data_IF_391203811067
#
_entry.id   IF_391203811067
#
_cell.length_a   1.000
_cell.length_b   1.000
_cell.length_c   1.000
_cell.angle_alpha   90.00
_cell.angle_beta   90.00
_cell.angle_gamma   90.00
#
_symmetry.space_group_name_H-M   'P 1'
#
loop_
_entity.id
_entity.type
_entity.pdbx_description
1 polymer ?
#
# COMPACT_ATOMS: atom_id res chain seq x y z
N UNK A 1 17.76 14.62 -21.02
CA UNK A 1 18.05 15.16 -19.62
C UNK A 1 17.53 13.52 -18.62
N UNK A 2 18.92 13.13 -18.39
CA UNK A 2 18.54 12.26 -17.04
C UNK A 2 17.77 12.61 -15.96
N UNK A 3 17.26 11.73 -15.96
CA UNK A 3 15.97 11.64 -14.70
C UNK A 3 16.19 10.86 -13.86
N UNK A 4 16.79 10.95 -12.65
CA UNK A 4 17.18 10.78 -11.21
C UNK A 4 16.36 11.21 -10.01
N UNK A 5 15.92 9.92 -9.12
CA UNK A 5 16.05 10.09 -7.54
C UNK A 5 17.10 10.85 -6.92
N UNK A 6 17.23 11.60 -6.13
CA UNK A 6 17.79 11.80 -5.09
C UNK A 6 17.43 11.55 -3.71
N UNK A 7 18.59 11.02 -3.37
CA UNK A 7 18.04 10.62 -1.75
C UNK A 7 18.12 11.57 -0.76
N UNK A 8 17.92 12.17 0.41
CA UNK A 8 17.56 12.98 1.32
C UNK A 8 19.33 11.98 2.04
N UNK A 9 20.19 13.35 2.30
CA UNK A 9 21.46 12.86 2.64
C UNK A 9 21.27 12.28 4.19
N UNK A 10 20.28 12.83 4.75
CA UNK A 10 20.04 12.40 6.35
C UNK A 10 19.65 11.14 6.50
N UNK A 11 18.82 10.42 5.46
CA UNK A 11 17.90 9.25 5.89
C UNK A 11 19.28 7.97 6.04
N UNK A 12 18.33 7.13 7.18
CA UNK A 12 16.89 7.00 7.43
C UNK A 12 16.42 8.66 7.95
N UNK A 13 15.16 8.69 7.95
CA UNK A 13 14.48 9.73 8.63
C UNK A 13 13.72 9.31 9.87
N UNK A 14 13.20 8.02 9.78
CA UNK A 14 12.85 7.37 10.87
C UNK A 14 13.73 5.98 11.39
N UNK A 15 14.00 5.19 12.42
CA UNK A 15 14.44 4.21 12.65
C UNK A 15 14.07 3.37 13.85
N UNK A 16 14.38 2.16 14.22
CA UNK A 16 13.77 1.75 15.13
C UNK A 16 14.37 2.08 16.15
N UNK A 17 13.64 2.16 17.58
CA UNK A 17 14.08 2.42 18.85
C UNK A 17 14.15 1.94 19.70
N UNK A 18 15.71 1.73 20.12
CA UNK A 18 15.92 0.66 21.28
C UNK A 18 15.07 0.96 22.89
N UNK A 19 14.58 0.11 23.16
CA UNK A 19 13.81 -0.05 24.32
C UNK A 19 12.25 0.74 24.16
N UNK A 20 12.05 0.57 23.22
CA UNK A 20 10.37 1.13 22.97
C UNK A 20 9.86 0.29 22.48
N UNK A 21 9.08 -0.98 22.86
CA UNK A 21 8.35 -2.48 22.99
C UNK A 21 8.00 -1.87 21.34
N UNK A 22 6.85 -1.07 20.96
CA UNK A 22 6.18 -1.08 20.03
C UNK A 22 6.74 -0.89 18.08
N UNK A 23 8.43 0.02 18.62
CA UNK A 23 9.00 0.36 17.64
C UNK A 23 10.17 -0.16 17.56
N UNK A 24 10.32 -1.83 17.15
CA UNK A 24 11.07 -2.79 17.01
C UNK A 24 11.74 -2.33 15.11
N UNK A 25 10.79 -1.48 14.18
CA UNK A 25 10.84 -0.97 13.03
C UNK A 25 10.06 0.07 13.04
N UNK A 26 10.71 1.04 11.67
CA UNK A 26 9.21 1.96 11.33
C UNK A 26 9.82 2.03 9.65
N UNK A 27 8.48 1.75 9.56
CA UNK A 27 8.62 1.22 7.46
C UNK A 27 7.58 1.83 7.29
N UNK A 28 7.51 1.59 5.39
CA UNK A 28 6.07 1.40 4.94
C UNK A 28 5.12 2.84 5.29
N UNK A 29 5.74 4.20 4.70
CA UNK A 29 5.01 5.34 5.77
C UNK A 29 3.81 6.09 4.79
N UNK A 30 2.81 5.89 4.99
CA UNK A 30 1.65 6.88 4.42
C UNK A 30 1.85 8.50 5.02
N UNK A 31 2.16 9.11 4.10
CA UNK A 31 2.15 10.56 4.06
C UNK A 31 1.33 11.79 3.38
N UNK A 32 0.57 12.55 3.80
CA UNK A 32 -0.15 13.62 2.53
C UNK A 32 0.51 15.14 3.34
N UNK A 33 0.08 16.23 2.93
CA UNK A 33 0.53 17.30 2.76
C UNK A 33 -0.62 18.03 2.78
N UNK A 34 -0.93 18.74 3.92
CA UNK A 34 -2.41 20.00 4.23
C UNK A 34 -2.05 21.24 3.58
N UNK A 35 -0.51 21.37 3.37
CA UNK A 35 -0.73 22.85 2.70
C UNK A 35 0.52 23.35 3.92
N UNK A 36 0.27 22.87 5.51
CA UNK A 36 1.21 23.36 6.31
C UNK A 36 2.15 22.46 6.65
N UNK A 37 1.61 21.31 7.38
CA UNK A 37 2.58 20.05 8.12
C UNK A 37 2.00 18.73 7.05
N UNK A 38 3.01 17.67 6.67
CA UNK A 38 3.27 16.63 6.52
C UNK A 38 2.79 15.65 7.51
N UNK A 39 1.81 14.75 7.76
CA UNK A 39 0.96 13.78 8.48
C UNK A 39 1.87 13.04 8.10
N UNK A 40 2.17 11.85 8.42
CA UNK A 40 2.45 10.88 8.26
C UNK A 40 2.04 9.71 9.33
N UNK A 41 1.69 8.42 8.50
CA UNK A 41 1.47 7.13 9.00
C UNK A 41 2.02 5.79 8.54
N UNK A 42 3.01 5.55 9.32
CA UNK A 42 3.98 4.92 9.37
C UNK A 42 3.88 2.61 9.74
N UNK A 43 3.90 2.32 9.04
CA UNK A 43 4.41 0.80 9.96
C UNK A 43 5.23 0.49 10.90
N UNK A 44 4.82 0.21 11.87
CA UNK A 44 5.51 -0.28 13.23
C UNK A 44 5.39 -1.89 13.91
N UNK A 45 6.64 -2.82 13.76
CA UNK A 45 6.70 -3.95 14.82
C UNK A 45 7.05 -3.84 16.19
N UNK A 46 6.66 -4.29 16.50
CA UNK A 46 6.96 -4.89 18.17
C UNK A 46 8.31 -5.51 18.13
N UNK A 47 8.97 -5.28 19.28
CA UNK A 47 10.77 -6.05 19.02
C UNK A 47 10.14 -7.80 19.44
N UNK A 48 11.25 -8.64 18.86
CA UNK A 48 11.09 -9.85 17.98
C UNK A 48 10.37 -10.81 19.65
N UNK A 49 9.12 -11.42 19.04
CA UNK A 49 8.51 -12.59 20.13
C UNK A 49 6.91 -12.24 20.32
N UNK A 50 6.77 -10.43 20.11
CA UNK A 50 5.29 -10.06 20.17
C UNK A 50 4.31 -10.38 19.00
N UNK A 51 5.04 -9.91 17.77
CA UNK A 51 4.35 -9.99 16.23
C UNK A 51 3.61 -9.27 16.02
N UNK A 52 3.08 -8.32 16.91
CA UNK A 52 2.09 -7.57 16.92
C UNK A 52 2.21 -6.30 16.01
N UNK A 53 1.34 -5.70 15.11
CA UNK A 53 2.40 -4.58 14.21
C UNK A 53 1.04 -3.74 14.21
N UNK A 54 1.63 -2.38 14.84
CA UNK A 54 0.95 -0.88 14.59
C UNK A 54 1.13 0.28 13.41
N UNK A 55 0.33 0.90 13.85
CA UNK A 55 0.48 2.58 12.82
C UNK A 55 1.22 3.48 13.84
N UNK A 56 1.68 3.89 13.97
CA UNK A 56 2.77 4.96 14.19
C UNK A 56 2.21 6.95 13.68
N UNK A 57 2.34 7.64 14.27
CA UNK A 57 1.88 8.80 13.72
C UNK A 57 3.14 9.51 14.04
N UNK A 58 3.40 10.62 13.33
CA UNK A 58 4.38 11.05 13.01
C UNK A 58 4.40 13.27 12.13
N UNK A 59 5.12 14.00 12.46
CA UNK A 59 4.36 15.06 11.64
C UNK A 59 5.64 16.23 11.05
N UNK A 60 5.74 16.50 10.36
CA UNK A 60 6.49 17.47 9.81
C UNK A 60 6.16 19.16 9.54
N UNK A 61 6.89 20.12 9.26
CA UNK A 61 6.49 21.05 8.73
C UNK A 61 7.48 21.45 7.16
N UNK A 62 8.87 20.38 7.50
CA UNK A 62 9.55 20.60 5.63
C UNK A 62 9.66 19.19 5.25
N UNK A 63 9.01 18.27 5.79
CA UNK A 63 8.87 16.34 5.12
C UNK A 63 10.02 16.08 5.09
N UNK A 64 10.75 16.91 6.09
CA UNK A 64 11.91 15.27 6.29
C UNK A 64 12.28 15.47 7.42
N UNK A 65 11.98 16.33 8.49
CA UNK A 65 12.32 15.95 9.94
C UNK A 65 11.23 15.80 10.39
N UNK A 66 10.59 14.73 10.70
CA UNK A 66 9.66 13.75 11.48
C UNK A 66 9.87 14.42 12.74
N UNK A 67 8.43 14.54 13.83
CA UNK A 67 7.74 14.71 15.36
C UNK A 67 7.40 13.32 15.65
N UNK A 68 7.97 12.39 16.20
CA UNK A 68 6.83 11.18 16.24
C UNK A 68 6.16 11.47 18.16
N UNK A 69 4.67 10.89 17.45
CA UNK A 69 4.16 10.67 18.52
C UNK A 69 4.99 9.46 19.62
N UNK A 70 4.82 9.65 21.05
CA UNK A 70 5.03 8.82 21.63
C UNK A 70 4.49 7.11 21.97
N UNK A 71 3.06 7.06 21.71
CA UNK A 71 2.41 6.02 22.24
C UNK A 71 1.63 5.65 19.68
N UNK A 72 1.38 4.29 19.72
CA UNK A 72 1.04 3.88 18.33
C UNK A 72 -0.21 4.41 18.20
N UNK A 73 -0.80 5.44 16.98
CA UNK A 73 -1.25 5.71 16.65
C UNK A 73 -2.73 4.99 16.33
N UNK A 74 -2.57 4.01 15.46
CA UNK A 74 -3.44 2.43 15.31
C UNK A 74 -3.54 1.40 15.84
N UNK A 75 -4.01 0.90 16.91
CA UNK A 75 -3.81 -0.12 17.59
C UNK A 75 -4.63 -1.36 16.82
N UNK A 76 -4.40 -2.73 16.49
CA UNK A 76 -4.87 -3.76 16.61
C UNK A 76 -6.41 -3.51 17.28
N UNK A 77 -7.47 -4.33 16.81
CA UNK A 77 -8.95 -4.24 17.33
C UNK A 77 -8.51 -5.39 18.34
N UNK A 78 -9.14 -5.06 19.93
CA UNK A 78 -9.15 -6.16 20.70
C UNK A 78 -10.44 -7.27 20.58
N UNK A 79 -10.80 -6.52 20.02
CA UNK A 79 -11.80 -8.05 19.19
C UNK A 79 -11.16 -8.94 18.37
N UNK A 80 -10.97 -10.56 19.15
CA UNK A 80 -10.59 -11.50 18.31
C UNK A 80 -11.22 -11.86 16.71
N UNK A 81 -12.46 -11.49 16.69
CA UNK A 81 -13.15 -11.62 15.25
C UNK A 81 -12.86 -10.46 14.30
N UNK A 82 -12.42 -9.91 15.10
CA UNK A 82 -11.94 -8.48 14.06
C UNK A 82 -10.54 -8.56 12.87
N UNK A 83 -10.63 -8.29 11.72
CA UNK A 83 -9.97 -9.07 10.68
C UNK A 83 -8.17 -8.25 10.62
N UNK A 84 -8.48 -7.07 12.03
CA UNK A 84 -7.08 -6.51 12.22
C UNK A 84 -6.47 -7.42 13.72
N UNK A 85 -7.15 -7.56 14.45
CA UNK A 85 -7.16 -8.02 15.61
C UNK A 85 -5.39 -8.58 15.84
N UNK A 86 -4.57 -8.98 15.18
CA UNK A 86 -3.38 -9.13 15.38
C UNK A 86 -2.22 -7.94 14.69
N UNK A 87 -2.67 -6.83 13.78
CA UNK A 87 -1.66 -6.48 13.13
C UNK A 87 -2.79 -5.55 12.15
N UNK A 88 -1.93 -4.18 12.01
CA UNK A 88 -2.42 -3.15 11.18
C UNK A 88 -0.79 -2.30 10.40
N UNK A 89 -0.70 -2.39 9.20
CA UNK A 89 0.35 -2.35 8.48
C UNK A 89 0.19 -1.48 7.26
N UNK A 90 1.19 -1.07 6.63
CA UNK A 90 0.69 -0.37 5.17
C UNK A 90 -0.16 0.77 4.49
N UNK A 91 0.14 1.78 5.63
CA UNK A 91 -0.82 2.91 5.43
C UNK A 91 -0.75 3.30 3.87
N UNK A 92 -1.68 3.75 3.59
CA UNK A 92 -1.50 4.90 2.26
C UNK A 92 -3.23 5.73 3.38
N UNK A 93 -2.54 6.98 2.67
CA UNK A 93 -3.28 8.34 3.14
C UNK A 93 -3.92 8.82 2.23
N UNK A 94 -5.19 9.11 1.66
CA UNK A 94 -5.66 9.99 0.17
C UNK A 94 -6.43 11.39 1.21
N UNK A 95 -6.39 12.33 1.09
CA UNK A 95 -7.73 13.20 1.23
C UNK A 95 -8.41 13.46 0.15
N UNK A 96 -9.64 13.17 0.30
CA UNK A 96 -10.76 12.52 -0.63
C UNK A 96 -12.10 13.50 -0.03
N UNK A 97 -12.98 14.31 -0.78
CA UNK A 97 -13.83 15.15 -0.40
C UNK A 97 -13.67 15.86 1.43
N UNK A 98 -13.02 16.14 1.49
CA UNK A 98 -12.37 17.32 2.41
C UNK A 98 -12.05 16.40 4.07
N UNK A 99 -11.65 15.07 3.66
CA UNK A 99 -11.15 14.22 4.92
C UNK A 99 -10.17 13.63 4.59
N UNK A 100 -9.69 13.09 5.51
CA UNK A 100 -8.22 12.02 5.24
C UNK A 100 -8.86 10.42 5.40
N UNK A 101 -8.32 9.76 4.29
CA UNK A 101 -9.17 8.17 4.30
C UNK A 101 -7.48 6.93 4.38
N UNK A 102 -7.82 6.39 5.44
CA UNK A 102 -6.14 5.59 5.32
C UNK A 102 -5.99 4.11 5.24
N UNK A 103 -6.06 4.06 3.89
CA UNK A 103 -6.53 2.72 3.72
C UNK A 103 -5.29 1.70 4.52
N UNK A 104 -5.32 0.54 5.49
CA UNK A 104 -4.47 -0.12 6.15
C UNK A 104 -4.52 -1.79 5.86
N UNK A 105 -3.73 -2.38 5.61
CA UNK A 105 -3.74 -3.96 5.71
C UNK A 105 -4.20 -4.53 7.29
N UNK A 106 -4.88 -5.22 7.22
CA UNK A 106 -5.35 -5.84 8.71
C UNK A 106 -4.64 -7.29 8.73
N UNK A 107 -4.56 -7.83 9.58
CA UNK A 107 -3.93 -9.60 9.90
C UNK A 107 -4.95 -10.10 11.01
N UNK A 108 -5.45 -11.01 11.08
CA UNK A 108 -6.21 -11.92 11.63
C UNK A 108 -5.56 -12.52 13.25
N UNK A 109 -3.86 -13.44 12.32
CA UNK A 109 -3.04 -13.55 13.24
C UNK A 109 -1.92 -13.07 13.59
N UNK A 110 -0.72 -12.92 14.45
CA UNK A 110 0.71 -12.07 14.27
C UNK A 110 1.30 -12.96 13.05
N UNK A 111 2.35 -12.29 13.22
CA UNK A 111 3.63 -13.40 11.98
C UNK A 111 4.11 -14.24 13.13
N UNK A 112 4.49 -14.58 13.85
CA UNK A 112 5.36 -15.18 15.04
C UNK A 112 4.33 -16.31 15.03
N UNK A 113 3.05 -16.10 15.40
CA UNK A 113 2.49 -17.29 15.82
C UNK A 113 2.27 -18.66 14.32
N UNK A 114 1.77 -17.19 13.14
CA UNK A 114 1.32 -17.85 12.00
C UNK A 114 2.85 -18.96 11.41
N UNK A 115 4.35 -18.04 11.38
CA UNK A 115 5.12 -18.51 11.24
C UNK A 115 5.62 -20.27 12.38
N UNK A 116 5.13 -20.31 13.43
CA UNK A 116 4.88 -21.21 14.10
C UNK A 116 3.66 -22.58 14.11
N UNK A 117 3.02 -22.27 12.96
CA UNK A 117 2.12 -22.79 12.54
C UNK A 117 0.65 -23.22 13.07
N UNK A 118 0.22 -21.82 13.51
CA UNK A 118 -0.66 -21.89 14.32
C UNK A 118 -1.71 -21.04 13.57
N UNK A 119 -2.92 -22.19 13.34
CA UNK A 119 -4.28 -21.58 12.49
C UNK A 119 -5.12 -21.44 13.18
N UNK A 120 -5.98 -20.93 12.90
CA UNK A 120 -7.36 -19.98 13.28
C UNK A 120 -8.51 -20.04 12.88
N UNK A 121 -9.61 -20.29 13.58
CA UNK A 121 -11.00 -20.24 12.73
C UNK A 121 -12.00 -18.76 13.09
N UNK A 122 -12.16 -17.78 12.41
CA UNK A 122 -12.75 -16.89 12.24
C UNK A 122 -14.33 -17.06 13.18
N UNK A 123 -14.89 -15.87 13.31
CA UNK A 123 -16.41 -15.82 13.78
C UNK A 123 -17.34 -17.27 13.27
N UNK A 124 -18.23 -17.44 14.45
CA UNK A 124 -19.13 -18.65 14.70
C UNK A 124 -18.23 -19.86 13.69
N UNK A 125 -16.91 -19.92 13.86
CA UNK A 125 -16.33 -21.38 13.15
C UNK A 125 -16.19 -21.15 11.57
N UNK A 126 -15.90 -19.97 11.31
CA UNK A 126 -15.59 -19.83 9.66
C UNK A 126 -14.04 -20.10 9.57
N UNK A 127 -14.28 -20.93 8.42
CA UNK A 127 -12.89 -21.52 7.72
C UNK A 127 -12.46 -20.94 6.21
N UNK A 128 -12.78 -19.83 5.96
CA UNK A 128 -12.30 -18.77 5.37
C UNK A 128 -10.72 -18.49 5.14
N UNK A 129 -10.23 -18.34 4.28
CA UNK A 129 -8.81 -17.69 3.89
C UNK A 129 -7.99 -16.70 4.80
N UNK A 130 -9.15 -15.79 5.26
CA UNK A 130 -8.45 -14.93 6.06
C UNK A 130 -7.85 -15.28 7.40
N UNK A 131 -9.16 -16.11 7.70
CA UNK A 131 -8.70 -16.64 9.33
C UNK A 131 -7.73 -17.98 9.32
N UNK A 132 -8.03 -18.90 8.49
CA UNK A 132 -7.15 -20.31 8.46
C UNK A 132 -5.70 -19.82 7.55
N UNK A 133 -5.83 -18.99 6.88
CA UNK A 133 -4.33 -18.44 6.27
C UNK A 133 -3.58 -17.27 6.54
N UNK A 134 -4.25 -16.65 7.59
CA UNK A 134 -3.76 -15.44 7.51
C UNK A 134 -3.47 -14.21 6.66
N UNK A 135 -4.89 -14.21 5.57
CA UNK A 135 -4.85 -13.28 4.51
C UNK A 135 -5.34 -12.19 4.78
N UNK A 136 -4.27 -11.14 4.23
CA UNK A 136 -4.81 -9.77 4.61
C UNK A 136 -5.79 -9.03 4.07
N UNK A 137 -6.47 -8.16 4.57
CA UNK A 137 -7.82 -7.06 4.11
C UNK A 137 -7.35 -6.57 4.67
N UNK A 138 -7.88 -5.71 3.14
CA UNK A 138 -7.10 -3.98 3.14
C UNK A 138 -9.01 -3.23 4.43
N UNK A 139 -8.28 -2.66 5.38
CA UNK A 139 -8.91 -1.70 5.75
C UNK A 139 -8.92 -0.38 5.00
N UNK A 140 -10.44 0.80 5.58
CA UNK A 140 -10.24 1.92 5.35
C UNK A 140 -10.73 2.79 7.16
N UNK A 141 -9.87 3.38 7.25
CA UNK A 141 -9.71 4.55 8.66
C UNK A 141 -10.47 5.99 8.05
N UNK A 142 -11.18 6.87 8.41
CA UNK A 142 -10.82 8.37 8.28
C UNK A 142 -10.68 9.37 9.36
N UNK A 143 -10.17 10.41 9.05
CA UNK A 143 -9.63 11.57 10.16
C UNK A 143 -9.76 13.12 9.45
N UNK A 144 -10.06 13.81 10.22
CA UNK A 144 -10.31 15.20 10.03
C UNK A 144 -9.05 15.78 10.67
N UNK A 145 -8.45 15.47 11.44
CA UNK A 145 -7.25 16.28 12.28
C UNK A 145 -6.00 14.94 12.56
N UNK A 146 -6.14 14.38 12.76
CA UNK A 146 -4.79 12.84 12.97
C UNK A 146 -4.82 12.97 14.06
N UNK A 147 -5.38 13.38 15.15
CA UNK A 147 -5.38 13.54 16.64
C UNK A 147 -6.65 11.92 17.20
N UNK A 148 -7.86 12.05 15.98
CA UNK A 148 -8.92 11.24 16.29
C UNK A 148 -9.25 10.59 14.93
N UNK A 149 -9.35 9.21 14.95
CA UNK A 149 -10.33 8.58 13.69
C UNK A 149 -11.17 7.72 13.90
N UNK A 150 -11.90 7.23 12.86
CA UNK A 150 -12.66 6.10 13.07
C UNK A 150 -12.45 4.94 12.27
N UNK A 151 -12.77 3.87 12.78
CA UNK A 151 -12.10 2.49 11.50
C UNK A 151 -13.58 2.14 10.44
N UNK A 152 -13.36 2.59 9.13
CA UNK A 152 -15.10 2.49 8.74
C UNK A 152 -14.72 0.35 8.04
N UNK A 153 -14.26 -0.43 8.88
CA UNK A 153 -13.84 -1.53 8.65
C UNK A 153 -13.64 -2.10 7.35
N UNK A 154 -13.55 -3.23 7.09
CA UNK A 154 -12.89 -3.78 5.82
C UNK A 154 -13.55 -3.34 4.28
N UNK A 155 -12.54 -3.27 3.87
CA UNK A 155 -12.80 -2.90 2.34
C UNK A 155 -12.45 -4.17 0.98
N UNK A 156 -11.77 -4.80 1.67
CA UNK A 156 -11.56 -6.11 0.55
C UNK A 156 -12.32 -7.50 0.90
N UNK A 157 -12.05 -8.45 0.41
CA UNK A 157 -12.59 -9.55 0.08
C UNK A 157 -12.02 -10.52 1.16
N UNK A 158 -13.00 -11.32 2.02
CA UNK A 158 -12.56 -12.00 3.18
C UNK A 158 -12.13 -13.55 2.61
N UNK A 159 -11.96 -13.47 1.24
CA UNK A 159 -11.66 -14.94 0.58
C UNK A 159 -10.07 -14.93 -0.33
N UNK A 160 -9.44 -13.54 -0.46
CA UNK A 160 -8.77 -13.03 -0.73
C UNK A 160 -7.68 -12.38 -0.88
N UNK A 161 -6.61 -12.20 -0.44
CA UNK A 161 -5.29 -12.08 0.34
C UNK A 161 -5.05 -10.30 -0.61
N UNK A 162 -5.19 -8.71 0.39
CA UNK A 162 -5.35 -8.12 -0.94
C UNK A 162 -4.24 -6.80 0.39
N UNK A 163 -3.52 -6.04 -0.64
CA UNK A 163 -2.58 -5.79 0.00
C UNK A 163 -2.72 -4.17 -1.09
N UNK A 164 -2.01 -3.00 -0.47
CA UNK A 164 -1.63 -1.93 -0.72
C UNK A 164 -2.81 -0.68 -1.81
N UNK A 165 -3.90 -0.87 -1.32
CA UNK A 165 -4.49 0.01 -1.73
C UNK A 165 -4.29 1.18 -1.97
N UNK A 166 -4.46 2.22 -2.79
CA UNK A 166 -4.79 3.66 -3.04
C UNK A 166 -5.74 3.89 -3.52
N UNK A 167 -6.42 4.72 -2.62
CA UNK A 167 -7.50 5.40 -3.51
C UNK A 167 -6.52 6.61 -4.02
N UNK A 168 -8.07 6.85 -5.15
CA UNK A 168 -7.66 8.22 -5.73
C UNK A 168 -8.10 9.43 -4.94
N UNK A 169 -7.48 10.24 -5.79
CA UNK A 169 -8.19 11.47 -4.61
C UNK A 169 -9.04 12.16 -4.93
N UNK A 170 -9.68 11.77 -6.04
CA UNK A 170 -10.99 12.39 -7.08
C UNK A 170 -11.78 11.54 -7.06
N UNK A 171 -13.16 11.45 -6.87
CA UNK A 171 -14.61 10.45 -8.12
C UNK A 171 -13.60 10.56 -10.06
N UNK A 172 -13.63 9.26 -10.46
CA UNK A 172 -13.78 9.39 -11.78
C UNK A 172 -15.22 9.19 -12.06
N UNK A 173 -15.56 9.87 -13.30
CA UNK A 173 -16.86 9.72 -13.77
C UNK A 173 -18.10 9.42 -12.60
N UNK A 174 -17.80 10.30 -11.39
CA UNK A 174 -18.83 9.77 -10.37
C UNK A 174 -18.43 9.00 -9.11
N UNK A 175 -17.55 7.92 -9.62
CA UNK A 175 -17.44 7.08 -8.86
C UNK A 175 -16.30 6.93 -8.16
N UNK A 176 -16.29 6.47 -6.97
CA UNK A 176 -14.84 6.25 -6.21
C UNK A 176 -13.94 5.40 -6.78
N UNK A 177 -12.50 5.13 -7.06
CA UNK A 177 -11.67 4.26 -7.81
C UNK A 177 -10.52 4.01 -6.51
N UNK A 178 -10.09 2.78 -6.21
CA UNK A 178 -8.99 2.49 -5.98
C UNK A 178 -7.67 1.62 -6.46
N UNK A 179 -6.96 1.63 -6.32
CA UNK A 179 -5.92 0.56 -6.63
C UNK A 179 -5.76 -0.47 -5.75
N UNK A 180 -5.46 -1.73 -6.41
CA UNK A 180 -5.44 -2.41 -5.21
C UNK A 180 -4.46 -4.05 -5.46
N UNK A 181 -4.29 -4.81 -4.86
CA UNK A 181 -3.55 -5.66 -5.17
C UNK A 181 -3.44 -7.17 -4.63
N UNK A 182 -4.94 -8.17 -5.10
CA UNK A 182 -5.09 -9.45 -4.66
C UNK A 182 -3.74 -10.29 -4.89
N UNK A 183 -3.55 -11.17 -4.24
CA UNK A 183 -2.35 -12.01 -4.33
C UNK A 183 -2.89 -13.65 -4.31
N UNK A 184 -4.01 -13.87 -3.58
CA UNK A 184 -4.39 -15.20 -3.84
C UNK A 184 -5.31 -15.55 -4.73
N UNK A 185 -5.30 -16.15 -5.35
CA UNK A 185 -6.30 -17.08 -6.32
C UNK A 185 -6.79 -18.13 -6.40
N UNK A 186 -8.41 -17.90 -6.69
CA UNK A 186 -8.95 -19.03 -6.44
C UNK A 186 -8.56 -20.37 -7.84
N UNK A 187 -8.25 -21.55 -7.19
CA UNK A 187 -7.16 -22.37 -7.67
C UNK A 187 -7.91 -23.36 -8.67
N UNK A 188 -9.37 -22.96 -9.10
CA UNK A 188 -10.40 -23.88 -9.58
C UNK A 188 -10.47 -22.97 -11.12
N UNK A 189 -9.61 -21.64 -11.50
CA UNK A 189 -10.19 -21.17 -12.51
C UNK A 189 -9.03 -21.40 -13.62
N UNK A 190 -7.62 -21.72 -13.00
CA UNK A 190 -6.55 -21.51 -13.60
C UNK A 190 -5.11 -22.65 -13.03
N UNK A 191 -5.53 -23.63 -13.42
CA UNK A 191 -5.35 -25.12 -12.47
C UNK A 191 -3.35 -24.94 -12.65
N UNK A 192 -2.89 -24.59 -13.43
CA UNK A 192 -1.41 -24.35 -13.78
C UNK A 192 -0.58 -23.19 -13.90
N UNK A 193 -1.40 -21.92 -13.32
CA UNK A 193 -0.51 -20.60 -12.98
C UNK A 193 -0.36 -20.08 -11.71
N UNK A 194 0.78 -19.93 -11.51
CA UNK A 194 0.76 -19.04 -10.62
C UNK A 194 0.85 -17.73 -11.00
N UNK A 195 0.21 -16.74 -10.50
CA UNK A 195 -0.45 -15.79 -10.56
C UNK A 195 0.38 -14.68 -9.66
N UNK A 196 1.40 -14.12 -10.27
CA UNK A 196 2.11 -13.15 -9.96
C UNK A 196 1.06 -11.81 -9.08
N UNK A 197 1.32 -11.32 -7.89
CA UNK A 197 -0.03 -10.06 -7.53
C UNK A 197 0.34 -9.26 -8.11
N UNK A 198 -0.67 -8.46 -8.83
CA UNK A 198 -0.91 -7.60 -10.30
C UNK A 198 -1.69 -6.34 -9.51
N UNK A 199 -1.63 -5.39 -9.99
CA UNK A 199 -2.27 -3.95 -9.83
C UNK A 199 -3.28 -4.27 -10.93
N UNK A 200 -4.55 -3.96 -9.95
CA UNK A 200 -5.61 -3.89 -10.24
C UNK A 200 -6.01 -2.27 -10.00
N UNK A 201 -7.44 -1.90 -10.86
CA UNK A 201 -8.06 -0.87 -10.78
C UNK A 201 -9.60 -1.19 -10.40
N UNK A 202 -10.33 -0.92 -9.29
CA UNK A 202 -11.78 -0.83 -9.13
C UNK A 202 -12.52 0.67 -8.82
N UNK A 203 -13.53 0.21 -9.20
CA UNK A 203 -14.87 1.43 -8.96
C UNK A 203 -15.94 0.81 -7.82
N UNK A 204 -16.39 2.13 -7.53
CA UNK A 204 -17.75 1.66 -6.51
C UNK A 204 -18.29 3.66 -6.41
N UNK A 205 -19.65 3.19 -5.75
CA UNK A 205 -19.94 4.11 -5.49
C UNK A 205 -19.98 4.47 -3.99
N UNK A 206 -19.50 3.93 -3.50
CA UNK A 206 -19.55 3.96 -2.07
C UNK A 206 -17.99 3.51 -1.29
N UNK A 207 -17.68 4.32 -0.85
CA UNK A 207 -16.03 4.24 -0.14
C UNK A 207 -15.92 2.93 0.88
N UNK A 208 -16.61 2.27 1.47
CA UNK A 208 -16.81 1.50 3.05
C UNK A 208 -17.57 0.52 2.30
N UNK A 209 -17.56 0.21 0.87
CA UNK A 209 -18.39 -0.95 -0.03
C UNK A 209 -17.70 -1.39 -1.50
N UNK A 210 -17.03 -2.23 -1.70
CA UNK A 210 -16.51 -2.19 -3.21
C UNK A 210 -16.91 -3.73 -3.82
N UNK A 211 -17.30 -4.10 -3.20
CA UNK A 211 -18.26 -5.77 -3.74
C UNK A 211 -19.63 -5.76 -4.23
N UNK A 212 -20.09 -6.33 -5.11
CA UNK A 212 -21.78 -6.02 -5.37
C UNK A 212 -22.08 -8.02 -4.55
N UNK A 213 -23.61 -7.89 -3.39
CA UNK A 213 -23.97 -8.31 -3.19
C UNK A 213 -24.48 -9.68 -4.41
N UNK A 214 -23.56 -10.76 -4.39
CA UNK A 214 -24.41 -11.66 -5.60
C UNK A 214 -25.36 -11.96 -5.33
N UNK A 215 -26.26 -11.81 -4.25
CA UNK A 215 -27.66 -12.34 -4.32
C UNK A 215 -28.49 -11.58 -5.18
N UNK A 216 -28.61 -10.44 -5.19
CA UNK A 216 -28.81 -9.58 -6.63
C UNK A 216 -28.74 -10.09 -7.96
N UNK A 217 -27.71 -10.77 -7.84
CA UNK A 217 -26.91 -11.46 -9.40
C UNK A 217 -27.20 -12.61 -9.46
N UNK A 218 -28.25 -13.39 -8.68
CA UNK A 218 -29.13 -14.79 -8.37
C UNK A 218 -27.74 -16.12 -8.41
N UNK A 219 -27.03 -15.92 -7.86
CA UNK A 219 -25.32 -16.81 -8.20
C UNK A 219 -25.64 -17.03 -6.57
N UNK A 220 -26.38 -17.99 -5.75
CA UNK A 220 -27.15 -18.76 -3.96
C UNK A 220 -25.44 -19.49 -4.14
N UNK A 221 -24.56 -18.97 -4.40
CA UNK A 221 -23.61 -20.36 -3.75
C UNK A 221 -22.07 -19.91 -3.29
N UNK A 222 -21.54 -18.47 -3.59
CA UNK A 222 -21.09 -17.75 -2.63
C UNK A 222 -21.14 -16.76 -1.81
N UNK A 223 -21.02 -16.86 -0.45
CA UNK A 223 -21.22 -15.71 0.34
C UNK A 223 -19.96 -15.07 0.20
N UNK A 224 -19.94 -14.43 -0.73
CA UNK A 224 -18.69 -13.69 -0.63
C UNK A 224 -18.19 -12.13 -1.76
N UNK A 225 -17.56 -11.65 -1.25
CA UNK A 225 -17.78 -9.85 -1.26
C UNK A 225 -16.51 -9.84 -2.55
N UNK A 226 -16.77 -10.42 -3.35
CA UNK A 226 -16.02 -9.85 -4.07
C UNK A 226 -15.59 -8.71 -4.71
N UNK A 227 -14.58 -7.84 -5.28
CA UNK A 227 -14.73 -6.46 -5.28
C UNK A 227 -15.38 -7.10 -7.60
N UNK A 228 -16.53 -6.17 -7.21
CA UNK A 228 -17.14 -5.97 -8.79
C UNK A 228 -16.23 -4.99 -9.01
N UNK A 229 -16.50 -4.56 -11.04
CA UNK A 229 -16.00 -3.50 -11.83
C UNK A 229 -14.30 -3.23 -11.58
N UNK A 230 -13.66 -4.13 -11.16
CA UNK A 230 -12.30 -4.42 -11.15
C UNK A 230 -11.42 -4.44 -12.98
N UNK A 231 -10.35 -3.59 -12.76
CA UNK A 231 -9.75 -4.55 -14.18
C UNK A 231 -8.50 -4.62 -13.72
N UNK A 232 -7.82 -5.44 -14.83
CA UNK A 232 -6.36 -5.52 -14.58
C UNK A 232 -5.30 -4.71 -15.06
N UNK A 233 -5.08 -3.79 -14.10
CA UNK A 233 -4.00 -2.07 -14.92
C UNK A 233 -3.13 -2.87 -15.24
N UNK A 234 -1.96 -3.58 -14.31
CA UNK A 234 -0.57 -3.90 -14.22
C UNK A 234 -0.34 -4.90 -13.98
N UNK A 235 0.21 -5.95 -15.24
CA UNK A 235 1.25 -7.30 -14.88
C UNK A 235 2.15 -7.30 -15.04
N UNK A 236 3.44 -7.84 -14.42
CA UNK A 236 4.29 -8.35 -14.70
C UNK A 236 4.62 -8.51 -16.22
N UNK A 237 5.76 -7.20 -16.77
CA UNK A 237 6.16 -7.43 -17.95
C UNK A 237 7.35 -7.76 -18.32
N UNK A 238 8.56 -7.33 -17.11
CA UNK A 238 9.59 -7.50 -17.08
C UNK A 238 10.35 -8.43 -16.13
N UNK A 239 11.77 -8.83 -16.28
CA UNK A 239 12.12 -9.59 -15.43
C UNK A 239 12.34 -8.77 -13.71
N UNK A 240 11.97 -7.91 -13.73
CA UNK A 240 12.36 -7.21 -12.38
C UNK A 240 11.48 -6.92 -12.02
N UNK A 241 9.62 -7.53 -12.60
CA UNK A 241 8.61 -7.36 -11.71
C UNK A 241 8.10 -9.07 -11.32
N UNK A 242 8.65 -9.71 -12.27
CA UNK A 242 8.47 -11.22 -12.13
C UNK A 242 7.70 -12.16 -11.29
N UNK A 243 7.72 -11.31 -10.05
CA UNK A 243 7.31 -11.99 -8.99
C UNK A 243 5.65 -11.31 -8.54
N UNK A 244 6.20 -9.89 -8.38
CA UNK A 244 4.81 -9.13 -8.14
C UNK A 244 5.04 -7.50 -8.22
N UNK A 245 3.70 -7.09 -8.47
CA UNK A 245 3.98 -5.52 -8.73
C UNK A 245 2.59 -5.33 -7.36
N UNK A 246 2.94 -3.70 -6.88
CA UNK A 246 1.84 -3.05 -6.04
C UNK A 246 1.81 -1.54 -6.06
N UNK A 247 0.90 -1.44 -5.96
CA UNK A 247 0.87 0.46 -6.13
C UNK A 247 1.50 0.85 -4.90
N UNK A 248 2.51 1.89 -5.39
CA UNK A 248 3.22 2.72 -3.97
C UNK A 248 2.43 3.54 -3.50
N UNK A 249 2.03 5.17 -3.76
CA UNK A 249 1.14 5.93 -3.06
C UNK A 249 -0.02 6.60 -4.00
N UNK A 250 -0.59 7.23 -3.61
CA UNK A 250 -2.07 8.09 -4.29
C UNK A 250 -1.33 8.10 -5.80
N UNK A 251 -1.83 7.98 -6.50
CA UNK A 251 -2.17 8.35 -7.93
C UNK A 251 -2.48 9.77 -7.99
N UNK A 252 -1.34 10.85 -8.50
CA UNK A 252 -1.33 12.54 -8.66
C UNK A 252 -1.80 12.54 -9.83
N UNK A 253 -3.30 13.27 -9.87
CA UNK A 253 -4.06 13.75 -11.05
C UNK A 253 -3.57 14.87 -11.78
N UNK A 254 -3.25 14.54 -13.07
CA UNK A 254 -2.61 16.04 -14.16
C UNK A 254 -3.40 15.81 -15.29
N UNK A 255 -2.97 17.22 -16.22
CA UNK A 255 -3.65 17.42 -17.52
C UNK A 255 -3.23 16.46 -18.09
N UNK A 256 -1.88 15.41 -18.15
CA UNK A 256 -1.76 14.30 -18.80
C UNK A 256 -2.35 12.57 -18.80
N UNK A 257 -2.89 12.53 -17.61
CA UNK A 257 -3.19 11.56 -16.98
C UNK A 257 -3.19 11.69 -15.55
N UNK A 258 -2.87 10.48 -14.81
CA UNK A 258 -2.73 10.26 -13.15
C UNK A 258 -1.67 9.46 -13.47
N UNK A 259 -0.50 10.31 -12.85
CA UNK A 259 0.70 9.85 -12.48
C UNK A 259 0.86 8.79 -11.31
N UNK A 260 1.32 7.28 -11.42
CA UNK A 260 1.55 7.02 -10.21
C UNK A 260 3.17 6.32 -10.35
N UNK A 261 3.18 6.01 -9.22
CA UNK A 261 4.85 5.07 -8.89
C UNK A 261 4.11 3.96 -8.35
N UNK A 262 5.11 2.80 -8.77
CA UNK A 262 4.31 0.95 -8.13
C UNK A 262 5.95 0.75 -7.91
N UNK A 263 5.60 -0.22 -7.27
CA UNK A 263 6.86 -1.18 -6.77
C UNK A 263 6.63 -2.65 -7.28
N UNK A 264 7.88 -3.23 -7.69
CA UNK A 264 7.46 -4.19 -7.99
C UNK A 264 9.00 -5.21 -7.63
N UNK A 265 9.10 -6.68 -7.68
CA UNK A 265 10.06 -7.24 -7.23
C UNK A 265 10.21 -8.85 -8.29
N UNK A 266 11.71 -8.86 -8.11
CA UNK A 266 12.20 -9.95 -8.54
C UNK A 266 12.17 -11.45 -7.73
N UNK A 267 12.78 -12.50 -8.20
CA UNK A 267 12.90 -14.08 -7.97
C UNK A 267 14.02 -14.00 -6.79
N UNK A 268 14.56 -12.97 -6.54
CA UNK A 268 15.93 -12.72 -5.19
C UNK A 268 14.75 -11.98 -4.22
N UNK A 269 13.95 -11.89 -4.58
CA UNK A 269 13.15 -10.57 -3.73
C UNK A 269 13.56 -9.34 -3.89
N UNK A 270 14.26 -8.81 -4.38
CA UNK A 270 14.71 -7.58 -4.35
C UNK A 270 13.56 -6.27 -4.83
N UNK A 271 13.49 -5.16 -3.71
CA UNK A 271 12.24 -4.23 -4.51
C UNK A 271 12.64 -3.01 -5.26
N UNK A 272 11.76 -2.90 -5.99
CA UNK A 272 12.28 -1.79 -6.88
C UNK A 272 10.62 -1.10 -6.94
N UNK A 273 11.16 0.44 -7.59
CA UNK A 273 10.26 1.79 -8.06
C UNK A 273 10.07 1.52 -9.62
N UNK A 274 8.69 1.45 -10.45
CA UNK A 274 8.64 2.16 -11.43
C UNK A 274 7.48 3.46 -11.75
N UNK A 275 7.67 3.61 -12.81
CA UNK A 275 6.11 4.78 -12.83
C UNK A 275 5.37 4.40 -14.01
N UNK A 276 4.18 4.40 -14.22
CA UNK A 276 3.30 4.42 -15.13
C UNK A 276 2.31 5.82 -15.21
N UNK A 277 2.10 6.64 -16.16
CA UNK A 277 0.42 6.99 -16.73
C UNK A 277 -0.10 6.56 -17.11
N UNK A 278 -1.31 6.71 -16.28
CA UNK A 278 -2.79 6.16 -16.89
C UNK A 278 -3.74 7.19 -17.23
N UNK A 279 -4.73 7.06 -18.29
CA UNK A 279 -5.40 7.84 -18.63
C UNK A 279 -6.37 8.79 -18.35
N UNK A 280 -6.61 10.08 -18.20
CA UNK A 280 -7.28 10.80 -17.62
C UNK A 280 -8.65 10.42 -17.51
N UNK A 281 -9.41 10.24 -18.60
CA UNK A 281 -10.72 10.28 -18.53
C UNK A 281 -11.39 8.74 -18.27
N UNK A 282 -10.17 7.71 -18.33
CA UNK A 282 -10.24 6.55 -18.19
C UNK A 282 -8.61 5.90 -17.64
N UNK A 283 -8.85 5.58 -16.36
CA UNK A 283 -7.54 5.10 -15.77
C UNK A 283 -7.69 3.82 -15.85
N UNK A 284 -8.64 2.69 -16.96
CA UNK A 284 -8.23 1.96 -16.76
C UNK A 284 -6.96 1.34 -17.81
N UNK A 285 -7.00 2.72 -19.01
CA UNK A 285 -5.88 2.45 -19.84
C UNK A 285 -4.79 2.75 -19.16
N UNK A 286 -3.66 2.57 -19.42
CA UNK A 286 -1.66 3.08 -19.29
C UNK A 286 -1.70 3.43 -20.35
N UNK A 287 -1.28 4.84 -20.28
CA UNK A 287 -0.40 5.30 -21.35
C UNK A 287 0.64 5.35 -21.51
N UNK A 288 1.29 5.01 -20.83
CA UNK A 288 2.89 5.26 -20.45
C UNK A 288 2.98 4.23 -19.41
N UNK A 289 4.27 3.55 -19.63
CA UNK A 289 4.96 2.84 -18.05
C UNK A 289 6.85 2.44 -18.46
N UNK A 290 7.31 2.86 -17.63
CA UNK A 290 9.01 2.96 -17.68
C UNK A 290 9.24 1.20 -17.57
N UNK A 291 10.14 0.71 -19.12
CA UNK A 291 10.23 -0.72 -19.11
C UNK A 291 11.49 -1.02 -17.78
N UNK A 292 11.95 -0.01 -17.41
CA UNK A 292 13.09 -0.50 -16.30
C UNK A 292 12.62 0.28 -14.96
N UNK A 293 13.72 -0.22 -14.17
CA UNK A 293 13.35 0.79 -12.34
C UNK A 293 13.72 1.50 -12.59
N UNK A 294 13.10 2.85 -12.06
CA UNK A 294 13.44 4.33 -11.78
C UNK A 294 14.40 4.69 -10.68
N UNK A 295 14.13 3.84 -9.64
CA UNK A 295 14.53 3.94 -8.15
C UNK A 295 15.06 2.11 -7.59
N UNK A 296 16.42 1.98 -6.96
CA UNK A 296 16.42 0.54 -6.65
C UNK A 296 17.32 0.53 -5.31
N UNK A 297 17.69 -0.28 -4.44
CA UNK A 297 17.89 -0.39 -3.47
C UNK A 297 19.82 -0.11 -3.46
N UNK A 298 20.62 0.49 -3.45
CA UNK A 298 21.84 0.75 -3.26
C UNK A 298 22.28 1.35 -1.87
N UNK A 299 22.01 1.62 -0.76
CA UNK A 299 22.53 2.10 0.44
C UNK A 299 21.85 1.07 1.23
N UNK A 300 23.40 0.99 2.16
CA UNK A 300 22.83 0.13 3.59
C UNK A 300 21.68 -0.37 3.96
N UNK A 301 21.17 0.76 4.47
CA UNK A 301 19.86 1.39 4.97
C UNK A 301 18.67 0.37 4.53
N UNK A 302 19.06 0.07 3.04
CA UNK A 302 17.94 -0.29 2.52
C UNK A 302 17.80 -1.89 1.82
N UNK A 303 19.01 -2.30 2.93
CA UNK A 303 18.99 -3.84 3.17
C UNK A 303 18.91 -3.98 4.23
N UNK A 304 18.39 -5.08 4.53
CA UNK A 304 18.36 -5.82 5.86
C UNK A 304 19.58 -6.93 6.31
N UNK A 305 19.76 -7.47 7.60
CA UNK A 305 20.27 -8.63 7.96
C UNK A 305 19.77 -10.10 7.01
N UNK A 306 18.69 -10.01 7.03
CA UNK A 306 18.42 -11.59 5.91
C UNK A 306 18.28 -11.41 4.67
N UNK A 307 19.16 -10.42 4.01
CA UNK A 307 18.93 -10.21 2.74
C UNK A 307 18.26 -9.84 2.01
N UNK A 308 16.78 -9.15 2.79
CA UNK A 308 16.00 -8.31 1.62
C UNK A 308 16.67 -6.91 1.30
N UNK A 309 16.83 -6.56 0.35
CA UNK A 309 17.27 -5.27 -0.55
C UNK A 309 15.65 -4.54 -1.15
N UNK A 310 15.15 -3.98 -0.16
CA UNK A 310 13.92 -3.34 -0.09
C UNK A 310 14.15 -1.88 -0.42
N UNK A 311 13.35 -1.01 -1.17
CA UNK A 311 12.90 0.53 -1.20
C UNK A 311 11.29 0.07 -1.56
N UNK A 312 10.79 0.36 -0.62
CA UNK A 312 8.79 0.38 -0.99
C UNK A 312 7.85 1.43 -0.21
N UNK A 313 7.42 1.79 -1.64
CA UNK A 313 7.19 3.48 -1.36
C UNK A 313 5.67 3.42 -1.23
N UNK A 314 5.14 4.07 -0.40
CA UNK A 314 4.06 3.97 0.05
C UNK A 314 3.26 5.37 0.17
N UNK A 315 4.12 6.35 -0.03
CA UNK A 315 3.55 8.07 -0.27
C UNK A 315 4.53 8.70 -1.12
N UNK A 316 3.75 9.48 -2.27
CA UNK A 316 4.82 10.67 -2.97
C UNK A 316 3.65 11.75 -3.22
N UNK A 317 4.16 12.86 -2.54
CA UNK A 317 3.73 14.15 -2.22
C UNK A 317 4.23 15.10 -3.77
N UNK A 318 3.37 16.04 -4.51
CA UNK A 318 3.99 17.00 -4.89
C UNK A 318 3.85 18.12 -4.59
N UNK A 319 4.61 19.05 -4.66
CA UNK A 319 4.82 20.27 -4.60
C UNK A 319 5.87 21.11 -5.06
N UNK A 320 5.57 22.10 -6.01
CA UNK A 320 6.10 22.75 -6.82
C UNK A 320 6.79 21.91 -7.92
N UNK A 321 6.49 21.41 -8.47
CA UNK A 321 7.46 20.48 -9.67
C UNK A 321 8.05 19.09 -8.83
N UNK A 322 8.09 19.23 -7.88
CA UNK A 322 9.09 18.48 -6.88
C UNK A 322 8.05 17.15 -6.33
N UNK A 323 8.68 16.02 -6.60
CA UNK A 323 7.84 14.83 -5.86
C UNK A 323 9.24 14.57 -4.61
N UNK A 324 8.33 14.54 -3.60
CA UNK A 324 8.73 13.34 -2.54
C UNK A 324 8.50 12.02 -1.92
N UNK A 325 9.03 11.01 -1.98
CA UNK A 325 8.97 10.08 -2.61
C UNK A 325 9.16 9.40 -1.24
N UNK A 326 8.04 9.14 0.00
CA UNK A 326 8.62 8.17 1.39
C UNK A 326 7.99 6.69 1.14
N UNK A 327 9.32 6.56 1.39
CA UNK A 327 9.61 4.28 1.43
C UNK A 327 10.09 4.17 2.97
N UNK A 328 9.95 2.79 2.81
CA UNK A 328 10.22 1.41 3.60
C UNK A 328 11.76 1.28 3.56
N UNK A 329 12.70 1.23 3.94
CA UNK A 329 14.21 0.92 3.82
C UNK A 329 14.22 -0.16 4.59
N UNK A 330 14.70 -1.65 3.39
CA UNK A 330 15.07 -2.40 4.33
C UNK A 330 14.31 -3.19 4.98
N UNK A 331 12.92 -2.66 4.94
CA UNK A 331 11.72 -3.47 5.31
C UNK A 331 11.90 -3.01 7.08
N UNK A 332 12.70 -2.02 7.09
CA UNK A 332 13.30 -1.74 9.09
C UNK A 332 13.13 0.29 9.00
N UNK A 333 13.34 0.64 8.36
CA UNK A 333 13.77 2.27 8.25
C UNK A 333 12.57 2.82 7.61
N UNK A 334 12.91 4.26 7.65
CA UNK A 334 12.15 5.07 6.43
C UNK A 334 13.20 6.00 5.93
N UNK A 335 13.04 5.97 4.80
CA UNK A 335 13.76 7.05 4.04
C UNK A 335 13.29 8.01 2.92
N UNK A 336 13.23 8.83 2.51
CA UNK A 336 12.83 10.04 1.54
C UNK A 336 14.00 10.09 0.85
N UNK A 337 13.36 10.21 -0.66
CA UNK A 337 13.90 10.23 -1.90
C UNK A 337 13.06 11.17 -2.73
N UNK A 338 13.85 12.56 -3.64
CA UNK A 338 12.73 13.31 -4.27
C UNK A 338 13.28 13.27 -6.14
N UNK A 339 12.60 13.43 -6.68
CA UNK A 339 12.81 13.84 -8.09
C UNK A 339 11.93 15.07 -8.58
N UNK A 340 12.90 15.83 -9.85
CA UNK A 340 11.61 16.82 -10.51
C UNK A 340 10.57 15.94 -11.72
N UNK A 341 9.36 16.21 -11.29
CA UNK A 341 7.99 16.20 -11.89
C UNK A 341 8.30 15.87 -13.26
N UNK A 342 8.95 17.05 -13.78
CA UNK A 342 8.50 17.87 -15.23
C UNK A 342 9.78 16.79 -15.86
N UNK A 343 10.77 16.70 -14.99
CA UNK A 343 11.59 15.76 -15.82
C UNK A 343 10.89 14.42 -15.52
N UNK A 344 10.56 13.59 -14.81
CA UNK A 344 9.91 12.21 -14.72
C UNK A 344 8.65 12.25 -15.79
N UNK A 345 8.51 13.27 -16.05
CA UNK A 345 6.92 13.45 -17.02
C UNK A 345 7.84 13.09 -18.18
N UNK A 346 8.72 13.73 -18.82
CA UNK A 346 9.32 13.95 -19.68
C UNK A 346 9.93 12.30 -20.20
N UNK A 347 10.71 11.72 -19.35
CA UNK A 347 11.16 10.38 -18.99
C UNK A 347 10.13 9.46 -19.73
N UNK A 348 8.98 9.53 -18.88
CA UNK A 348 7.82 8.29 -18.93
C UNK A 348 7.32 8.43 -20.05
N UNK A 349 7.22 9.50 -20.87
CA UNK A 349 6.03 9.95 -22.00
C UNK A 349 7.25 9.32 -23.16
N UNK A 350 8.49 8.51 -23.03
CA UNK A 350 9.16 8.49 -24.01
C UNK A 350 8.57 6.63 -24.40
N UNK A 351 8.09 5.98 -23.10
CA UNK A 351 7.69 4.82 -22.84
C UNK A 351 6.33 4.57 -22.95
N UNK A 352 5.56 5.06 -24.28
CA UNK A 352 3.80 5.13 -24.60
C UNK A 352 3.97 3.39 -24.48
N UNK A 353 2.69 3.15 -23.95
CA UNK A 353 2.25 1.48 -25.06
C UNK A 353 1.54 2.15 -25.68
N UNK A 354 1.72 0.72 -26.99
CA UNK A 354 1.11 0.66 -28.31
C UNK A 354 -0.07 0.75 -27.88
#
# INVERSE_FOLDING_TARGET
MDFSFKRYDKNPILSPIPGVQWRGSARNPGVVYDGKTFHMVFTADTNPGEGVIRLGYASSTDGFNFTENPEPWMKPSLSPNDFDHAGCEDARVTYLEGRYYIAYAGRTLNGVDFAHGIRRRGPNGNLNPTWTENYRRVGLAVTDDFKTFEKLGPITSEHISDANVALFPEKINGKYAMLHRPTAFIPWTLPLHYHPGCIWLAFSDRLDFWSTNKREMGWDMIDGEDIMNETLLLAPQQKWEEMKLGAAGVPIPTDDGYFMLYHAVDRPGCYRIGMALLDRNDPTKVIARTPYPVFAPEMEYEHNNRGLKCVFPCANVLINDEIIVYYGCGDIHIGVATFNFKEAMNYLKQFRVK
#
